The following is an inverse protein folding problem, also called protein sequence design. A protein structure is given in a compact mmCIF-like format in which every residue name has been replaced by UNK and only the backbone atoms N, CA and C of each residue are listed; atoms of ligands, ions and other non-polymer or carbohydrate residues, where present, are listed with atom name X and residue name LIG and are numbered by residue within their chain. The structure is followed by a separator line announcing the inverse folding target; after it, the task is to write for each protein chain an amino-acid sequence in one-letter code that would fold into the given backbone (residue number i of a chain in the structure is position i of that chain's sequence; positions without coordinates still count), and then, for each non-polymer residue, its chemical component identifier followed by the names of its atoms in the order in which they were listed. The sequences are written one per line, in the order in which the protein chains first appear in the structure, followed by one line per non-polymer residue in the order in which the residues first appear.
data_IF_969262152351
#
_entry.id   IF_969262152351
#
_cell.length_a   1.000
_cell.length_b   1.000
_cell.length_c   1.000
_cell.angle_alpha   90.00
_cell.angle_beta   90.00
_cell.angle_gamma   90.00
#
_symmetry.space_group_name_H-M   'P 1'
#
loop_
_entity.id
_entity.type
_entity.pdbx_description
1 polymer ?
#
# COMPACT_ATOMS: atom_id res chain seq x y z
N UNK A 1 -31.94 -13.70 25.04
CA UNK A 1 -30.56 -12.60 25.75
C UNK A 1 -29.20 -13.85 26.22
N UNK A 2 -28.19 -13.61 25.51
CA UNK A 2 -26.86 -14.30 26.28
C UNK A 2 -25.75 -13.58 25.48
N UNK A 3 -25.46 -11.93 25.29
CA UNK A 3 -24.04 -11.92 24.76
C UNK A 3 -22.53 -12.49 25.75
N UNK A 4 -21.99 -13.23 25.37
CA UNK A 4 -20.72 -13.68 25.75
C UNK A 4 -19.55 -12.91 25.70
N UNK A 5 -19.43 -11.44 26.25
CA UNK A 5 -18.00 -10.73 26.13
C UNK A 5 -17.09 -11.55 26.68
N UNK A 6 -16.05 -12.01 25.73
CA UNK A 6 -15.03 -12.02 26.29
C UNK A 6 -14.07 -11.06 26.80
N UNK A 7 -13.77 -11.43 28.29
CA UNK A 7 -13.13 -9.99 28.65
C UNK A 7 -11.66 -10.46 27.97
N UNK A 8 -10.95 -9.27 27.70
CA UNK A 8 -8.85 -9.82 27.43
C UNK A 8 -8.21 -8.90 28.52
N UNK A 9 -8.19 -10.24 29.40
CA UNK A 9 -7.22 -10.24 30.84
C UNK A 9 -5.71 -9.37 30.41
N UNK A 10 -5.45 -7.98 29.95
CA UNK A 10 -3.96 -7.83 30.48
C UNK A 10 -2.85 -8.25 31.56
N UNK A 11 -2.11 -8.55 30.44
CA UNK A 11 -0.46 -8.54 30.97
C UNK A 11 0.06 -7.82 30.59
N UNK A 12 0.53 -6.70 31.89
CA UNK A 12 1.53 -5.25 31.51
C UNK A 12 2.26 -6.38 32.60
N UNK A 13 3.85 -6.61 32.21
CA UNK A 13 4.75 -6.43 33.25
C UNK A 13 5.98 -5.84 33.15
N UNK A 14 5.69 -5.05 34.11
CA UNK A 14 6.61 -3.53 34.59
C UNK A 14 7.03 -3.65 35.71
N UNK A 15 8.75 -3.97 36.07
CA UNK A 15 9.17 -3.78 37.23
C UNK A 15 10.86 -4.44 36.51
N UNK A 16 11.61 -3.52 36.09
CA UNK A 16 12.91 -2.39 36.72
C UNK A 16 13.47 -3.23 38.81
N UNK A 17 14.72 -3.44 38.06
CA UNK A 17 15.32 -3.05 39.36
C UNK A 17 16.43 -4.48 39.59
N UNK A 18 17.63 -4.12 39.09
CA UNK A 18 19.40 -4.61 39.31
C UNK A 18 20.10 -2.91 38.96
N UNK A 19 20.19 -2.29 39.08
CA UNK A 19 21.51 -1.39 38.66
C UNK A 19 21.93 -0.82 40.46
N UNK A 20 22.80 -1.25 40.55
CA UNK A 20 22.84 -0.54 41.98
C UNK A 20 23.63 -1.82 43.10
N UNK A 21 25.26 -1.33 43.00
CA UNK A 21 26.17 -1.49 44.42
C UNK A 21 26.95 -2.37 44.33
N UNK A 22 28.38 -2.21 43.64
CA UNK A 22 29.75 -2.63 44.34
C UNK A 22 29.46 -2.46 45.82
N UNK A 23 30.37 -3.59 46.85
CA UNK A 23 30.63 -3.36 48.20
C UNK A 23 32.08 -4.05 47.79
N UNK A 24 33.20 -3.58 48.11
CA UNK A 24 34.93 -4.21 48.15
C UNK A 24 34.79 -5.11 49.71
N UNK A 25 35.12 -5.83 49.07
CA UNK A 25 36.09 -7.25 50.23
C UNK A 25 36.71 -8.09 49.38
N UNK A 26 38.37 -7.44 50.20
CA UNK A 26 39.60 -8.17 49.42
C UNK A 26 40.19 -8.86 50.56
N UNK A 27 39.82 -10.19 50.81
CA UNK A 27 41.15 -10.78 51.57
C UNK A 27 41.25 -12.04 50.53
N UNK A 28 43.01 -12.18 50.86
CA UNK A 28 43.06 -12.91 49.66
C UNK A 28 43.68 -14.63 49.72
N UNK A 29 43.88 -15.42 48.77
CA UNK A 29 45.04 -16.25 48.60
C UNK A 29 45.25 -16.13 47.31
N UNK A 30 46.36 -16.78 46.69
CA UNK A 30 46.86 -16.74 45.36
C UNK A 30 46.54 -18.34 45.16
N UNK A 31 46.13 -18.48 43.35
CA UNK A 31 46.73 -19.48 42.57
C UNK A 31 46.37 -18.72 41.38
N UNK A 32 47.55 -19.12 40.50
CA UNK A 32 47.63 -18.69 39.09
C UNK A 32 47.15 -19.61 38.43
N UNK A 33 45.86 -19.88 37.83
CA UNK A 33 45.69 -20.46 36.47
C UNK A 33 45.66 -19.50 35.03
N UNK A 34 46.58 -19.93 34.24
CA UNK A 34 46.73 -20.00 33.05
C UNK A 34 45.25 -20.38 32.42
N UNK A 35 44.06 -20.00 32.19
CA UNK A 35 43.55 -20.10 30.90
C UNK A 35 43.16 -19.10 30.35
N UNK A 36 43.99 -19.53 29.29
CA UNK A 36 43.82 -18.46 27.72
C UNK A 36 42.23 -19.44 26.88
N UNK A 37 41.45 -19.14 27.69
CA UNK A 37 39.89 -19.26 27.44
C UNK A 37 39.57 -18.33 26.31
N UNK A 38 39.90 -18.56 24.70
CA UNK A 38 39.68 -18.14 23.59
C UNK A 38 38.00 -17.35 23.59
N UNK A 39 38.25 -16.41 24.00
CA UNK A 39 37.28 -15.62 23.77
C UNK A 39 36.86 -15.36 22.47
N UNK A 40 35.43 -16.76 22.33
CA UNK A 40 34.79 -16.77 21.03
C UNK A 40 34.55 -14.83 20.84
N UNK A 41 35.26 -14.34 19.75
CA UNK A 41 34.35 -13.08 19.31
C UNK A 41 33.06 -13.68 18.56
N UNK A 42 32.40 -13.40 19.69
CA UNK A 42 30.48 -13.28 19.62
C UNK A 42 30.61 -12.19 18.35
N UNK A 43 29.78 -13.03 17.27
CA UNK A 43 29.99 -11.94 16.37
C UNK A 43 28.70 -10.59 16.87
N UNK A 44 28.56 -9.42 16.92
CA UNK A 44 27.38 -8.67 17.20
C UNK A 44 26.24 -8.82 16.40
N UNK A 45 25.21 -9.65 17.46
CA UNK A 45 24.04 -9.61 16.45
C UNK A 45 23.65 -8.73 15.83
N UNK A 46 23.31 -8.80 14.58
CA UNK A 46 23.22 -8.11 13.44
C UNK A 46 21.78 -7.41 13.99
N UNK A 47 22.24 -5.87 13.94
CA UNK A 47 21.40 -4.94 14.42
C UNK A 47 20.21 -5.31 13.94
N UNK A 48 18.70 -4.88 14.67
CA UNK A 48 17.27 -4.92 13.84
C UNK A 48 17.79 -4.42 12.50
N UNK A 49 17.00 -4.86 11.69
CA UNK A 49 16.92 -4.12 10.15
C UNK A 49 15.82 -3.04 10.35
N UNK A 50 16.11 -2.09 10.58
CA UNK A 50 14.56 -1.05 10.70
C UNK A 50 14.05 -1.01 8.96
N UNK A 51 12.86 -0.82 9.31
CA UNK A 51 11.99 -0.80 8.10
C UNK A 51 11.82 0.82 7.07
N UNK A 52 12.78 0.64 5.99
CA UNK A 52 12.85 1.95 5.30
C UNK A 52 11.46 2.01 4.49
N UNK A 53 10.63 3.31 5.20
CA UNK A 53 9.46 4.19 4.47
C UNK A 53 9.70 3.84 3.28
N UNK A 54 10.77 4.08 2.35
CA UNK A 54 10.88 4.22 0.98
C UNK A 54 11.10 3.46 0.18
N UNK A 55 11.00 2.19 0.88
CA UNK A 55 11.32 0.56 -0.14
C UNK A 55 9.47 -0.12 0.19
N UNK A 56 9.27 -1.16 -0.52
CA UNK A 56 8.49 -2.33 -0.23
C UNK A 56 9.24 -2.89 0.10
N UNK A 57 8.49 -3.59 1.50
CA UNK A 57 9.18 -4.90 2.20
C UNK A 57 8.67 -6.22 1.87
N UNK A 58 9.65 -7.29 1.84
CA UNK A 58 8.89 -8.74 1.44
C UNK A 58 9.27 -9.59 2.52
N UNK A 59 8.49 -10.19 3.04
CA UNK A 59 8.50 -11.21 4.10
C UNK A 59 9.12 -12.69 3.27
N UNK A 60 9.95 -12.86 3.00
CA UNK A 60 10.75 -14.06 2.31
C UNK A 60 10.07 -15.24 2.47
N UNK A 61 9.67 -15.65 3.78
CA UNK A 61 8.54 -16.95 4.28
C UNK A 61 7.22 -17.01 3.75
N UNK A 62 6.66 -15.76 4.22
CA UNK A 62 5.24 -15.66 3.55
C UNK A 62 5.14 -15.09 2.06
N UNK A 63 6.12 -14.51 1.68
CA UNK A 63 5.68 -14.05 -0.17
C UNK A 63 4.76 -12.77 0.06
N UNK A 64 4.29 -12.32 1.27
CA UNK A 64 3.55 -11.17 2.02
C UNK A 64 4.98 -9.35 1.55
N UNK A 65 4.06 -8.78 0.82
CA UNK A 65 4.54 -7.53 0.26
C UNK A 65 3.90 -6.41 0.79
N UNK A 66 4.35 -5.38 1.91
CA UNK A 66 4.43 -4.28 2.75
C UNK A 66 5.15 -3.11 2.14
N UNK A 67 4.26 -2.16 2.39
CA UNK A 67 4.73 -0.73 2.55
C UNK A 67 4.78 0.03 3.49
N UNK A 68 5.87 -0.01 4.35
CA UNK A 68 5.85 0.81 6.15
C UNK A 68 5.74 2.13 6.11
N UNK A 69 5.39 2.86 5.00
CA UNK A 69 5.11 4.41 4.68
C UNK A 69 4.29 5.18 6.02
N UNK A 70 4.51 5.22 6.48
CA UNK A 70 3.55 5.74 7.93
C UNK A 70 1.97 6.63 7.09
N UNK A 71 2.39 7.34 5.93
CA UNK A 71 1.03 7.54 5.35
C UNK A 71 0.36 6.62 4.42
N UNK A 72 0.94 5.83 4.25
CA UNK A 72 0.13 4.52 3.44
C UNK A 72 -0.36 3.56 5.10
N UNK A 73 0.63 3.70 5.79
CA UNK A 73 0.00 2.67 7.31
C UNK A 73 0.41 3.76 7.95
N UNK A 74 -0.26 3.94 9.39
CA UNK A 74 -0.71 4.21 10.62
C UNK A 74 0.94 2.92 11.31
N UNK A 75 1.84 2.63 10.71
CA UNK A 75 2.92 1.85 11.24
C UNK A 75 3.87 2.99 12.46
N UNK A 76 3.53 3.45 13.31
CA UNK A 76 3.82 4.00 14.52
C UNK A 76 4.86 2.98 15.70
N UNK A 77 4.74 1.85 14.99
CA UNK A 77 5.43 0.87 16.60
C UNK A 77 5.66 -0.33 15.73
N UNK A 78 6.61 -0.33 14.64
CA UNK A 78 7.30 -2.12 14.11
C UNK A 78 8.49 -1.05 13.73
N UNK A 79 9.22 -0.88 14.45
CA UNK A 79 10.49 -0.05 13.90
C UNK A 79 11.49 -0.97 13.46
N UNK A 80 11.45 -2.57 13.85
CA UNK A 80 12.56 -4.03 13.33
C UNK A 80 11.56 -4.86 12.65
N UNK A 81 12.35 -4.70 11.17
CA UNK A 81 11.58 -5.94 10.04
C UNK A 81 12.37 -6.95 10.64
N UNK A 82 11.17 -8.45 10.16
CA UNK A 82 12.05 -9.19 10.47
C UNK A 82 13.14 -9.89 9.78
N UNK A 83 14.09 -11.08 10.30
CA UNK A 83 15.28 -10.71 9.64
C UNK A 83 15.42 -11.70 8.43
N UNK A 84 14.38 -11.78 7.63
CA UNK A 84 13.79 -12.42 7.06
C UNK A 84 13.02 -11.34 5.83
N UNK A 85 13.24 -10.16 5.62
CA UNK A 85 12.92 -9.07 4.64
C UNK A 85 13.63 -8.67 3.84
N UNK A 86 13.35 -9.13 2.65
CA UNK A 86 14.01 -8.26 1.56
C UNK A 86 13.33 -6.99 0.99
N UNK A 87 14.65 -5.94 0.45
CA UNK A 87 13.52 -4.53 0.10
C UNK A 87 12.94 -4.82 -1.49
N UNK A 88 12.60 -4.21 -1.75
CA UNK A 88 11.63 -4.05 -3.21
C UNK A 88 11.85 -2.60 -3.31
N UNK A 89 12.28 -2.27 -4.81
CA UNK A 89 11.91 -0.78 -5.24
C UNK A 89 10.12 -0.95 -5.20
N UNK A 90 9.90 0.32 -5.32
CA UNK A 90 8.72 0.70 -4.98
C UNK A 90 7.87 0.86 -6.75
N UNK A 91 8.55 1.50 -7.41
CA UNK A 91 8.53 1.83 -8.92
C UNK A 91 7.99 0.29 -9.82
N UNK A 92 8.55 -0.74 -9.37
CA UNK A 92 8.44 -2.12 -10.15
C UNK A 92 7.50 -3.08 -9.22
N UNK A 93 7.00 -2.86 -8.05
CA UNK A 93 6.72 -3.88 -7.08
C UNK A 93 5.20 -4.23 -7.66
N UNK A 94 4.59 -3.52 -8.41
CA UNK A 94 3.02 -4.14 -8.71
C UNK A 94 3.31 -4.98 -9.98
N UNK A 95 4.08 -4.67 -10.63
CA UNK A 95 4.34 -5.56 -11.69
C UNK A 95 5.18 -7.27 -11.26
N UNK A 96 5.95 -7.00 -10.46
CA UNK A 96 6.90 -7.87 -9.44
C UNK A 96 5.62 -8.82 -8.86
N UNK A 97 4.94 -8.57 -8.08
CA UNK A 97 3.80 -9.19 -7.24
C UNK A 97 2.70 -9.89 -8.30
N UNK A 98 2.75 -8.97 -9.63
CA UNK A 98 1.61 -9.67 -10.49
C UNK A 98 2.08 -10.88 -11.04
N UNK A 99 3.25 -11.11 -11.97
CA UNK A 99 4.75 -12.25 -12.10
C UNK A 99 4.58 -13.00 -11.69
N UNK A 100 4.92 -12.96 -10.13
CA UNK A 100 5.70 -13.63 -9.19
C UNK A 100 3.97 -14.12 -8.50
N UNK A 101 3.45 -15.34 -8.58
CA UNK A 101 2.27 -16.18 -7.63
C UNK A 101 2.95 -16.33 -6.41
N UNK A 102 4.14 -16.25 -6.16
CA UNK A 102 4.39 -16.48 -4.54
C UNK A 102 4.50 -14.89 -3.86
N UNK A 103 4.39 -13.84 -4.51
CA UNK A 103 4.64 -12.58 -4.10
C UNK A 103 3.10 -12.07 -4.09
N UNK A 104 2.72 -11.48 -2.83
CA UNK A 104 1.04 -10.38 -2.92
C UNK A 104 1.26 -8.92 -2.45
N UNK A 105 0.62 -8.57 -2.21
CA UNK A 105 0.39 -7.53 -1.15
C UNK A 105 -0.51 -7.92 0.09
N UNK A 106 -0.31 -7.38 1.14
CA UNK A 106 -1.35 -7.31 2.43
C UNK A 106 -2.92 -7.89 1.74
N UNK A 107 -3.55 -8.45 1.93
CA UNK A 107 -4.93 -7.91 1.97
C UNK A 107 -6.12 -7.36 2.05
N UNK A 108 -5.95 -6.83 3.38
CA UNK A 108 -6.00 -5.39 3.88
C UNK A 108 -5.31 -4.58 3.56
N UNK A 109 -4.19 -4.39 2.71
CA UNK A 109 -4.24 -2.95 2.49
C UNK A 109 -3.38 -2.81 1.40
N UNK A 110 -3.60 -4.16 -0.08
CA UNK A 110 -3.65 -4.12 -1.32
C UNK A 110 -3.93 -3.01 -1.59
N UNK A 111 -5.67 -2.95 -1.54
CA UNK A 111 -6.23 -1.43 -2.35
C UNK A 111 -5.46 -0.47 -2.10
N UNK A 112 -4.94 -0.18 -0.79
CA UNK A 112 -4.65 1.11 -0.59
C UNK A 112 -3.01 1.26 -1.12
N UNK A 113 -2.25 0.35 -1.28
CA UNK A 113 -1.01 0.44 -2.38
C UNK A 113 -1.35 0.07 -3.51
N UNK A 114 -2.20 -0.28 -4.18
CA UNK A 114 -2.25 -0.33 -5.28
C UNK A 114 -2.97 0.80 -6.37
N UNK A 115 -3.59 1.37 -5.00
CA UNK A 115 -4.34 2.99 -5.50
C UNK A 115 -2.95 3.93 -5.33
N UNK A 116 -1.98 4.03 -4.60
CA UNK A 116 -0.68 4.96 -4.66
C UNK A 116 0.19 4.32 -5.58
N UNK A 117 0.39 3.23 -6.36
CA UNK A 117 1.03 2.70 -7.09
C UNK A 117 0.64 3.32 -8.36
N UNK A 118 -0.99 3.28 -8.60
CA UNK A 118 -2.04 3.69 -9.48
C UNK A 118 -1.21 5.44 -10.12
N UNK A 119 -1.52 6.06 -8.81
CA UNK A 119 -1.64 7.46 -8.63
C UNK A 119 -0.22 8.14 -8.85
N UNK A 120 0.92 7.50 -8.85
CA UNK A 120 1.99 8.05 -8.51
C UNK A 120 2.85 8.11 -10.06
N UNK A 121 2.43 7.12 -11.38
CA UNK A 121 2.41 7.07 -12.70
C UNK A 121 1.33 8.33 -13.49
N UNK A 122 0.73 8.73 -12.69
CA UNK A 122 0.18 10.47 -13.37
C UNK A 122 0.33 10.56 -13.94
N UNK A 123 0.95 11.45 -15.07
CA UNK A 123 1.97 12.86 -14.95
C UNK A 123 0.91 13.97 -15.27
N UNK A 124 1.23 15.08 -14.73
CA UNK A 124 0.15 16.23 -14.99
C UNK A 124 0.82 17.15 -16.16
N UNK A 125 0.56 17.06 -17.37
CA UNK A 125 1.19 17.94 -18.41
C UNK A 125 0.95 19.81 -17.71
N UNK A 126 -0.22 19.98 -17.65
CA UNK A 126 -0.42 21.50 -16.84
C UNK A 126 -1.42 21.50 -16.02
N UNK A 127 -0.78 22.04 -14.77
CA UNK A 127 -1.61 22.25 -13.89
C UNK A 127 -2.22 23.21 -13.25
N UNK A 128 -2.45 24.32 -14.86
CA UNK A 128 -3.41 25.79 -14.82
C UNK A 128 -4.51 25.26 -15.37
N UNK A 129 -4.85 23.90 -16.30
CA UNK A 129 -5.69 23.51 -16.92
C UNK A 129 -6.20 22.19 -16.39
N UNK A 130 -5.33 21.69 -15.50
CA UNK A 130 -5.59 20.08 -14.72
C UNK A 130 -5.63 19.47 -15.91
N UNK A 131 -4.81 19.32 -16.92
CA UNK A 131 -4.32 18.08 -18.32
C UNK A 131 -3.20 17.22 -17.86
N UNK A 132 -3.91 15.94 -18.44
CA UNK A 132 -3.00 15.02 -17.56
C UNK A 132 -2.28 14.31 -18.80
N UNK A 133 -1.21 13.34 -19.16
CA UNK A 133 -0.94 12.99 -19.87
C UNK A 133 -1.41 11.49 -20.29
N UNK A 134 -2.29 11.14 -21.25
CA UNK A 134 -2.84 10.19 -21.60
C UNK A 134 -2.29 8.82 -21.25
N UNK A 135 -0.80 8.16 -21.79
CA UNK A 135 -0.24 7.20 -21.53
C UNK A 135 0.09 7.12 -20.14
N UNK A 136 0.49 7.91 -19.80
CA UNK A 136 0.41 8.10 -17.81
C UNK A 136 -0.57 7.93 -17.74
N UNK A 137 -1.74 8.02 -17.75
CA UNK A 137 -2.97 7.33 -17.67
C UNK A 137 -3.47 6.13 -17.36
N UNK A 138 -2.93 5.82 -19.08
CA UNK A 138 -3.09 3.89 -19.17
C UNK A 138 -2.42 2.95 -18.42
N UNK A 139 -0.79 3.30 -17.90
CA UNK A 139 -0.01 3.29 -17.12
C UNK A 139 -1.09 2.91 -15.77
N UNK A 140 -1.46 3.98 -15.38
CA UNK A 140 -2.08 4.03 -14.07
C UNK A 140 -3.55 3.22 -14.29
N UNK A 141 -4.21 3.30 -15.24
CA UNK A 141 -5.33 2.07 -15.74
C UNK A 141 -5.03 0.57 -15.54
N UNK A 142 -3.84 -0.07 -15.99
CA UNK A 142 -3.06 -0.84 -16.38
C UNK A 142 -2.74 -1.60 -14.35
N UNK A 143 -2.32 -1.15 -14.04
CA UNK A 143 -1.85 -0.80 -12.26
C UNK A 143 -3.40 -1.29 -12.02
N UNK A 144 -4.55 -0.55 -12.02
CA UNK A 144 -5.88 -0.59 -11.25
C UNK A 144 -6.96 -1.75 -11.95
N UNK A 145 -6.58 -2.51 -13.20
CA UNK A 145 -6.90 -3.70 -13.97
C UNK A 145 -6.22 -4.84 -13.30
N UNK A 146 -5.22 -4.62 -12.67
CA UNK A 146 -4.83 -6.26 -11.57
C UNK A 146 -5.32 -5.86 -10.25
N UNK A 147 -5.08 -4.58 -9.86
CA UNK A 147 -5.99 -4.44 -8.68
C UNK A 147 -7.56 -5.12 -8.55
N UNK A 148 -8.32 -4.38 -9.31
CA UNK A 148 -9.92 -5.01 -9.68
C UNK A 148 -9.83 -6.67 -9.79
N UNK A 149 -9.03 -7.05 -9.98
CA UNK A 149 -9.15 -8.25 -10.33
C UNK A 149 -8.53 -9.28 -9.26
N UNK A 150 -8.19 -8.89 -8.23
CA UNK A 150 -7.92 -9.85 -6.84
C UNK A 150 -8.48 -9.69 -6.29
N UNK A 151 -9.35 -10.83 -5.73
CA UNK A 151 -10.39 -11.12 -4.83
C UNK A 151 -10.01 -10.54 -3.80
N UNK A 152 -8.61 -9.89 -2.63
CA UNK A 152 -8.61 -9.06 -2.08
C UNK A 152 -8.89 -7.88 -2.21
N UNK A 153 -9.27 -7.16 -3.65
CA UNK A 153 -9.91 -5.72 -3.46
C UNK A 153 -11.13 -5.57 -4.05
N UNK A 154 -11.93 -7.11 -4.17
CA UNK A 154 -13.43 -6.66 -4.95
C UNK A 154 -14.73 -5.90 -3.82
N UNK A 155 -14.10 -5.82 -3.04
CA UNK A 155 -15.22 -4.96 -2.55
C UNK A 155 -14.95 -3.38 -2.26
N UNK A 156 -13.46 -3.05 -2.70
CA UNK A 156 -13.14 -1.56 -2.10
C UNK A 156 -13.48 -0.80 -3.87
N UNK A 157 -14.83 0.00 -2.71
CA UNK A 157 -15.46 0.99 -4.25
C UNK A 157 -14.28 2.11 -4.64
N UNK A 158 -13.26 2.36 -3.95
CA UNK A 158 -12.45 3.71 -4.21
C UNK A 158 -11.58 3.13 -5.25
N UNK A 159 -11.07 1.91 -5.92
CA UNK A 159 -10.69 1.52 -6.56
C UNK A 159 -11.51 1.39 -8.12
N UNK A 160 -12.16 0.72 -7.60
CA UNK A 160 -13.33 0.96 -9.29
C UNK A 160 -14.05 2.19 -9.60
N UNK A 161 -14.31 3.29 -8.45
CA UNK A 161 -14.89 4.65 -8.71
C UNK A 161 -13.19 5.41 -9.19
N UNK A 162 -12.33 5.38 -8.74
CA UNK A 162 -10.32 5.55 -9.85
C UNK A 162 -10.53 5.03 -10.65
N UNK A 163 -10.25 3.84 -11.18
CA UNK A 163 -10.25 2.90 -12.69
C UNK A 163 -11.97 3.83 -13.68
N UNK A 164 -12.72 3.83 -13.49
CA UNK A 164 -13.69 4.63 -14.19
C UNK A 164 -13.60 6.05 -14.45
N UNK A 165 -13.39 6.35 -13.70
CA UNK A 165 -12.73 8.11 -13.84
C UNK A 165 -11.45 8.54 -14.88
N UNK A 166 -11.07 7.26 -14.21
CA UNK A 166 -9.35 7.64 -15.58
C UNK A 166 -9.70 7.11 -16.41
N UNK A 167 -10.36 6.04 -16.54
CA UNK A 167 -11.14 5.83 -18.19
C UNK A 167 -12.14 7.14 -19.02
N UNK A 168 -12.54 7.05 -17.75
CA UNK A 168 -13.09 8.84 -18.51
C UNK A 168 -12.44 9.70 -18.45
N UNK A 169 -11.51 10.10 -18.07
CA UNK A 169 -10.42 11.29 -18.69
C UNK A 169 -9.53 10.49 -19.75
N UNK A 170 -9.21 9.32 -19.76
CA UNK A 170 -8.48 8.73 -20.76
C UNK A 170 -9.15 9.11 -22.44
N UNK A 171 -11.06 8.84 -22.31
CA UNK A 171 -11.61 9.22 -23.55
C UNK A 171 -12.86 10.55 -23.33
N UNK A 172 -11.95 11.40 -22.86
CA UNK A 172 -12.60 12.91 -22.77
C UNK A 172 -13.96 12.91 -23.63
N UNK A 173 -13.48 13.16 -24.92
CA UNK A 173 -14.22 13.53 -26.24
C UNK A 173 -15.32 12.50 -26.32
N UNK A 174 -15.05 11.07 -25.89
CA UNK A 174 -16.21 9.81 -26.38
C UNK A 174 -16.67 9.08 -25.55
N UNK A 175 -17.65 9.61 -24.39
CA UNK A 175 -18.62 8.86 -23.22
C UNK A 175 -18.73 7.82 -23.62
N UNK A 176 -19.27 7.77 -24.58
CA UNK A 176 -19.63 6.22 -25.02
C UNK A 176 -18.72 4.89 -24.83
N UNK A 177 -17.60 5.62 -25.32
CA UNK A 177 -16.14 4.82 -25.14
C UNK A 177 -16.40 4.56 -23.83
N UNK A 178 -15.83 5.57 -23.17
CA UNK A 178 -15.56 5.46 -22.01
C UNK A 178 -16.28 4.48 -21.37
N UNK A 179 -17.72 4.62 -21.19
CA UNK A 179 -18.96 3.59 -20.44
C UNK A 179 -18.53 2.23 -20.79
N UNK A 180 -18.28 1.90 -22.24
CA UNK A 180 -17.72 0.41 -22.63
C UNK A 180 -16.61 -0.12 -22.28
N UNK A 181 -15.77 0.78 -22.27
CA UNK A 181 -14.21 0.04 -21.99
C UNK A 181 -14.50 0.10 -20.02
N UNK A 182 -14.95 0.60 -19.58
CA UNK A 182 -15.30 0.84 -17.78
C UNK A 182 -16.43 -0.26 -17.61
N UNK A 183 -17.61 -0.84 -18.45
CA UNK A 183 -18.07 -1.98 -18.56
C UNK A 183 -17.57 -3.15 -18.42
N UNK A 184 -16.83 -3.52 -19.64
CA UNK A 184 -15.80 -4.27 -20.19
C UNK A 184 -15.14 -4.97 -18.93
N UNK A 185 -13.88 -3.64 -18.47
CA UNK A 185 -12.94 -4.02 -17.47
C UNK A 185 -13.85 -4.81 -16.09
N UNK A 186 -14.80 -3.98 -15.54
CA UNK A 186 -15.38 -4.37 -14.75
C UNK A 186 -16.72 -6.13 -14.61
N UNK A 187 -16.47 -6.25 -16.29
CA UNK A 187 -17.20 -7.59 -16.73
C UNK A 187 -16.22 -8.62 -16.91
N UNK A 188 -15.13 -8.08 -16.65
CA UNK A 188 -13.73 -9.13 -16.55
C UNK A 188 -13.16 -9.39 -15.37
N UNK A 189 -13.91 -8.48 -14.05
CA UNK A 189 -13.10 -8.74 -12.93
C UNK A 189 -13.95 -10.34 -12.02
N UNK A 190 -13.21 -10.97 -12.29
CA UNK A 190 -12.92 -12.70 -11.63
C UNK A 190 -13.94 -12.24 -10.71
N UNK A 191 -14.30 -11.46 -9.77
CA UNK A 191 -14.98 -11.12 -8.76
C UNK A 191 -16.57 -11.46 -9.27
N UNK A 192 -17.48 -12.64 -8.64
CA UNK A 192 -18.35 -12.47 -9.20
C UNK A 192 -19.40 -11.88 -7.85
N UNK A 193 -20.50 -10.36 -8.42
CA UNK A 193 -21.43 -10.38 -7.58
C UNK A 193 -21.35 -9.31 -6.42
N UNK A 194 -20.70 -8.69 -6.44
CA UNK A 194 -20.47 -8.15 -5.46
C UNK A 194 -21.08 -6.55 -5.21
N UNK A 195 -21.78 -6.30 -4.23
CA UNK A 195 -22.75 -4.97 -3.98
C UNK A 195 -21.70 -3.97 -4.71
N UNK A 196 -20.76 -3.44 -4.37
CA UNK A 196 -19.93 -2.62 -4.92
C UNK A 196 -19.76 -2.31 -5.94
N UNK A 197 -19.65 -3.11 -6.90
CA UNK A 197 -19.56 -3.51 -8.16
C UNK A 197 -20.50 -3.54 -9.31
N UNK A 198 -21.84 -4.12 -8.70
CA UNK A 198 -23.12 -3.83 -8.60
C UNK A 198 -23.58 -2.23 -9.06
N UNK A 199 -23.07 -1.64 -7.55
CA UNK A 199 -23.47 -0.19 -7.37
C UNK A 199 -23.51 0.76 -8.08
N UNK A 200 -21.92 0.49 -8.69
CA UNK A 200 -21.05 1.18 -9.95
C UNK A 200 -21.40 0.59 -11.30
N UNK A 201 -21.80 -0.47 -11.33
CA UNK A 201 -22.48 -0.87 -12.70
C UNK A 201 -23.66 -0.41 -13.15
N UNK A 202 -24.66 -0.47 -11.99
CA UNK A 202 -26.07 0.62 -11.89
C UNK A 202 -26.31 2.18 -12.96
N UNK A 203 -25.11 2.60 -11.78
CA UNK A 203 -24.65 3.89 -12.20
C UNK A 203 -23.88 3.96 -13.72
N UNK A 204 -23.56 3.20 -14.17
CA UNK A 204 -23.00 3.30 -15.34
C UNK A 204 -23.76 2.51 -16.60
N UNK A 205 -24.47 2.32 -16.55
CA UNK A 205 -25.49 1.29 -17.33
C UNK A 205 -26.67 2.05 -17.49
N UNK A 206 -27.22 3.24 -17.15
CA UNK A 206 -27.71 4.14 -17.55
C UNK A 206 -27.01 5.06 -18.72
N UNK A 207 -26.96 5.40 -20.05
CA UNK A 207 -26.30 6.38 -20.84
C UNK A 207 -26.65 7.84 -20.66
N UNK A 208 -27.39 8.40 -19.62
CA UNK A 208 -28.28 9.79 -19.76
C UNK A 208 -27.59 9.92 -18.59
N UNK A 209 -27.49 9.37 -17.51
CA UNK A 209 -26.82 9.45 -16.49
C UNK A 209 -24.83 9.32 -15.98
N UNK A 210 -24.67 8.37 -17.06
CA UNK A 210 -23.15 8.36 -17.38
C UNK A 210 -22.78 9.34 -18.11
N UNK A 211 -23.18 10.25 -18.84
CA UNK A 211 -23.08 11.26 -19.91
C UNK A 211 -22.78 12.27 -18.94
N UNK A 212 -23.47 12.65 -18.21
CA UNK A 212 -23.49 14.44 -17.05
C UNK A 212 -22.78 13.70 -15.98
N UNK A 213 -22.22 12.36 -15.58
CA UNK A 213 -21.27 12.00 -14.66
C UNK A 213 -19.76 11.98 -15.31
N UNK A 214 -20.14 11.46 -16.54
CA UNK A 214 -18.83 11.94 -17.05
C UNK A 214 -18.40 13.72 -17.15
N UNK A 215 -19.13 14.12 -17.87
CA UNK A 215 -18.97 15.48 -18.10
C UNK A 215 -18.60 16.07 -16.80
N UNK A 216 -18.98 16.00 -15.39
CA UNK A 216 -18.65 16.11 -14.17
C UNK A 216 -17.32 15.65 -14.03
N UNK A 217 -16.64 14.58 -14.95
CA UNK A 217 -15.49 13.90 -14.45
C UNK A 217 -14.37 15.02 -15.00
N UNK A 218 -14.84 15.14 -16.47
CA UNK A 218 -13.71 15.82 -17.35
C UNK A 218 -13.97 17.32 -17.88
N UNK A 219 -14.85 17.30 -16.79
CA UNK A 219 -14.92 19.45 -16.80
C UNK A 219 -13.51 20.10 -16.63
N UNK A 220 -12.57 20.95 -17.25
CA UNK A 220 -11.96 21.61 -16.55
C UNK A 220 -11.66 22.96 -16.58
N UNK A 221 -12.86 23.29 -16.65
CA UNK A 221 -13.14 24.45 -16.03
C UNK A 221 -13.40 24.84 -14.37
N UNK A 222 -14.48 23.88 -14.10
CA UNK A 222 -15.31 23.64 -12.56
C UNK A 222 -14.50 22.72 -12.07
N UNK A 223 -13.76 21.48 -13.06
CA UNK A 223 -13.57 20.38 -12.29
C UNK A 223 -13.12 20.11 -10.96
N UNK A 224 -14.02 19.84 -9.79
CA UNK A 224 -14.08 19.90 -8.57
C UNK A 224 -13.18 18.18 -8.51
N UNK A 225 -13.25 16.95 -9.16
CA UNK A 225 -12.74 15.90 -9.60
C UNK A 225 -11.26 16.08 -9.66
N UNK A 226 -10.71 16.85 -10.68
CA UNK A 226 -9.37 16.89 -11.61
C UNK A 226 -8.55 17.36 -10.50
N UNK A 227 -9.24 18.55 -9.95
CA UNK A 227 -8.31 19.36 -8.62
C UNK A 227 -8.12 18.25 -7.68
N UNK A 228 -9.27 17.40 -6.95
CA UNK A 228 -8.94 16.32 -6.09
C UNK A 228 -7.80 14.93 -6.67
N UNK A 229 -7.63 14.77 -7.67
CA UNK A 229 -7.03 14.04 -8.33
C UNK A 229 -5.54 14.30 -8.45
N UNK A 230 -5.31 15.49 -9.04
CA UNK A 230 -3.94 16.44 -9.08
C UNK A 230 -3.39 16.40 -7.69
N UNK A 231 -4.12 16.61 -6.41
CA UNK A 231 -4.01 16.75 -5.33
C UNK A 231 -3.27 15.06 -4.27
N UNK A 232 -4.06 14.10 -4.86
CA UNK A 232 -3.51 13.39 -4.40
C UNK A 232 -2.68 12.21 -5.86
N UNK A 233 -2.77 12.34 -6.59
CA UNK A 233 -0.89 12.00 -7.47
C UNK A 233 -0.20 13.13 -7.34
N UNK A 234 -0.15 14.36 -6.65
CA UNK A 234 0.94 14.91 -5.97
C UNK A 234 1.39 14.39 -4.37
N UNK A 235 0.48 13.94 -3.97
CA UNK A 235 0.21 13.54 -2.79
C UNK A 235 0.78 11.93 -2.69
N UNK A 236 0.85 11.23 -3.74
CA UNK A 236 1.09 9.98 -4.19
C UNK A 236 2.68 9.92 -4.52
N UNK A 237 3.02 10.61 -5.62
CA UNK A 237 4.27 10.79 -6.06
C UNK A 237 5.34 11.35 -4.93
N UNK A 238 4.96 12.17 -4.31
CA UNK A 238 5.33 12.67 -2.72
C UNK A 238 6.16 11.18 -1.72
N UNK A 239 5.01 10.23 -1.68
CA UNK A 239 5.68 8.86 -1.24
C UNK A 239 6.54 8.31 -1.93
N UNK A 240 6.49 8.00 -3.08
CA UNK A 240 7.61 7.40 -3.93
C UNK A 240 8.72 7.66 -4.65
N UNK A 241 8.84 9.71 -4.55
CA UNK A 241 10.12 10.39 -4.91
C UNK A 241 10.42 10.67 -3.21
N UNK A 242 10.48 10.42 -2.20
CA UNK A 242 11.34 10.83 -0.72
C UNK A 242 12.62 10.56 -1.28
N UNK A 243 13.71 10.89 -1.54
CA UNK A 243 15.11 10.58 -2.10
C UNK A 243 15.79 10.62 -0.88
#
# INVERSE_FOLDING_TARGET
MGIHRRQFLSLAVKTIGAAGLLKVYSFGSGISFADEAGKAKVAPSPAPKVWSSKKMIVNTNSGVVHWPHPKVFKITTYSVAPHNAKELKVDDSYKKVSKDPKLRFDKSKSGAIYEHLALSEIEIEDEETLSFNNGSINESIEILKIAVSEPGNANNWRLYDLIARLVSLQNEENPEKARVQIVEIMSKSKVSGERTKRDNLSKISDKKEFEKWHAKTVDKTNGDYRKKLTNRVNSSKKLTNET
#
